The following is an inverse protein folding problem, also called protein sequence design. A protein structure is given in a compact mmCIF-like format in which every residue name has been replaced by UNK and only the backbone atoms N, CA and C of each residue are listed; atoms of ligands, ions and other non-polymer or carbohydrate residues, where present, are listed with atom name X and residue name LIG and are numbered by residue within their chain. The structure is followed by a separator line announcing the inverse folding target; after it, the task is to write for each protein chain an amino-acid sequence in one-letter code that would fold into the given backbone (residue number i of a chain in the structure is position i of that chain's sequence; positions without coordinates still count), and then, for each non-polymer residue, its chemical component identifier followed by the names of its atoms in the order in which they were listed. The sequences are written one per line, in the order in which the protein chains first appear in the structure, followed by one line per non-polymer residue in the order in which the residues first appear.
data_IF_555225351935
#
_entry.id   IF_555225351935
#
_cell.length_a   1.000
_cell.length_b   1.000
_cell.length_c   1.000
_cell.angle_alpha   90.00
_cell.angle_beta   90.00
_cell.angle_gamma   90.00
#
_symmetry.space_group_name_H-M   'P 1'
#
loop_
_entity.id
_entity.type
_entity.pdbx_description
1 polymer ?
#
# COMPACT_ATOMS: atom_id res chain seq x y z
N UNK A 1 -17.48 10.23 9.02
CA UNK A 1 -17.48 9.21 8.30
C UNK A 1 -16.09 8.18 8.22
N UNK A 2 -16.80 6.67 8.15
CA UNK A 2 -15.31 5.64 7.82
C UNK A 2 -15.82 5.51 6.46
N UNK A 3 -14.64 5.04 5.21
CA UNK A 3 -14.46 4.92 3.92
C UNK A 3 -13.58 3.90 4.28
N UNK A 4 -13.56 2.72 3.67
CA UNK A 4 -12.42 1.98 3.32
C UNK A 4 -12.94 0.68 1.97
N UNK A 5 -11.81 0.22 1.83
CA UNK A 5 -10.68 -0.30 2.08
C UNK A 5 -9.48 0.37 1.73
N UNK A 6 -9.58 0.98 0.35
CA UNK A 6 -8.33 1.66 -0.40
C UNK A 6 -8.00 1.06 -1.62
N UNK A 7 -6.85 1.13 -1.85
CA UNK A 7 -6.65 0.73 -3.38
C UNK A 7 -5.33 0.27 -3.35
N UNK A 8 -4.59 -0.86 -4.35
CA UNK A 8 -3.34 -2.00 -5.18
C UNK A 8 -2.62 -1.61 -6.04
N UNK A 9 -1.57 -1.10 -6.06
CA UNK A 9 -0.93 -1.12 -6.99
C UNK A 9 -0.29 -2.58 -7.25
N UNK A 10 -0.54 -3.24 -8.43
CA UNK A 10 0.03 -4.78 -8.81
C UNK A 10 1.34 -4.79 -9.61
N UNK A 11 2.30 -5.58 -9.30
CA UNK A 11 3.28 -5.97 -10.48
C UNK A 11 3.62 -7.87 -10.11
N UNK A 12 2.41 -8.35 -11.00
CA UNK A 12 2.07 -9.43 -10.77
C UNK A 12 2.28 -10.16 -11.95
N UNK A 13 2.56 -11.74 -12.18
CA UNK A 13 2.72 -12.91 -12.87
C UNK A 13 1.28 -13.03 -13.82
N UNK A 14 0.34 -12.76 -13.22
CA UNK A 14 -1.28 -13.17 -13.87
C UNK A 14 -1.66 -11.41 -13.53
N UNK A 15 -2.22 -10.40 -14.17
CA UNK A 15 -2.84 -9.57 -14.09
C UNK A 15 -4.37 -9.37 -14.02
N UNK A 16 -4.87 -8.29 -14.25
CA UNK A 16 -6.34 -8.12 -14.03
C UNK A 16 -6.97 -9.84 -13.44
N UNK A 17 -6.81 -10.46 -12.28
CA UNK A 17 -7.57 -11.54 -11.47
C UNK A 17 -8.36 -10.51 -10.46
N UNK A 18 -9.38 -10.34 -10.50
CA UNK A 18 -10.21 -10.31 -9.52
C UNK A 18 -9.85 -10.94 -8.07
N UNK A 19 -10.77 -10.11 -7.06
CA UNK A 19 -10.40 -11.03 -5.77
C UNK A 19 -10.56 -10.13 -4.29
N UNK A 20 -10.50 -10.85 -3.45
CA UNK A 20 -10.60 -10.29 -2.32
C UNK A 20 -9.82 -9.00 -1.71
N UNK A 21 -8.43 -8.97 -2.53
CA UNK A 21 -7.09 -8.23 -1.99
C UNK A 21 -7.21 -6.81 -2.45
N UNK A 22 -7.51 -5.91 -2.07
CA UNK A 22 -8.43 -4.85 -2.60
C UNK A 22 -8.72 -4.28 -4.42
N UNK A 23 -9.70 -5.43 -4.15
CA UNK A 23 -10.25 -6.06 -5.87
C UNK A 23 -9.16 -7.39 -6.47
N UNK A 24 -7.92 -7.52 -5.62
CA UNK A 24 -7.07 -8.05 -6.83
C UNK A 24 -7.17 -9.79 -5.70
N UNK A 25 -6.80 -10.45 -6.93
CA UNK A 25 -6.24 -11.79 -6.31
C UNK A 25 -5.94 -12.26 -5.09
N UNK A 26 -5.89 -12.69 -4.51
CA UNK A 26 -5.29 -13.65 -3.36
C UNK A 26 -4.45 -14.59 -4.15
N UNK A 27 -3.17 -15.31 -2.56
CA UNK A 27 -2.51 -16.26 -3.07
C UNK A 27 -1.73 -15.69 -4.84
N UNK A 28 -1.28 -14.38 -4.70
CA UNK A 28 -0.68 -14.19 -5.71
C UNK A 28 0.34 -14.13 -5.90
N UNK A 29 1.41 -14.04 -7.04
CA UNK A 29 2.76 -14.09 -7.43
C UNK A 29 3.30 -13.00 -8.18
N UNK A 30 3.83 -11.78 -7.20
CA UNK A 30 4.76 -10.82 -7.63
C UNK A 30 4.80 -9.71 -6.22
N UNK A 31 4.49 -8.68 -6.46
CA UNK A 31 4.40 -7.53 -5.89
C UNK A 31 2.66 -7.17 -6.31
N UNK A 32 2.58 -6.59 -4.93
CA UNK A 32 1.65 -5.73 -4.07
C UNK A 32 2.43 -4.39 -3.52
N UNK A 33 1.54 -3.16 -3.40
CA UNK A 33 1.68 -1.95 -3.35
C UNK A 33 0.37 -1.55 -2.55
N UNK A 34 0.10 -1.83 -1.38
CA UNK A 34 -1.50 -1.51 -0.61
C UNK A 34 -1.71 0.16 -0.67
N UNK A 35 -2.17 0.67 -0.71
CA UNK A 35 -2.68 2.36 0.05
C UNK A 35 -3.96 1.95 1.01
N UNK A 36 -3.38 1.38 2.39
CA UNK A 36 -4.82 1.06 2.66
C UNK A 36 -5.37 2.08 3.89
N UNK A 37 -6.51 2.67 3.49
CA UNK A 37 -7.32 4.09 3.97
C UNK A 37 -8.07 3.59 5.45
N UNK A 38 -8.30 1.89 5.80
CA UNK A 38 -9.31 1.66 7.03
C UNK A 38 -8.36 1.20 7.58
N UNK A 39 -8.28 1.08 9.11
CA UNK A 39 -7.93 0.35 9.93
C UNK A 39 -8.56 -0.74 10.55
N UNK A 40 -8.53 -1.80 10.21
CA UNK A 40 -8.66 -3.03 10.40
C UNK A 40 -8.90 -3.69 12.09
N UNK A 41 -9.47 -3.09 12.87
CA UNK A 41 -9.00 -3.17 14.06
C UNK A 41 -9.16 -4.89 14.83
N UNK A 42 -8.29 -5.12 14.82
CA UNK A 42 -8.56 -6.47 15.77
C UNK A 42 -6.61 -6.53 16.25
N UNK A 43 -6.10 -5.99 16.66
CA UNK A 43 -5.01 -6.18 17.15
C UNK A 43 -3.72 -4.76 17.36
N UNK A 44 -3.06 -4.83 18.22
CA UNK A 44 -1.74 -3.83 18.78
C UNK A 44 -0.67 -3.10 17.17
N UNK A 45 -1.24 -3.05 15.87
CA UNK A 45 -0.73 -2.30 15.04
C UNK A 45 -0.57 -0.26 15.36
N UNK A 46 1.19 -0.57 15.33
CA UNK A 46 0.92 0.73 15.98
C UNK A 46 1.14 2.08 15.11
N UNK A 47 0.79 1.88 13.65
CA UNK A 47 0.53 2.68 12.61
C UNK A 47 -0.66 3.54 12.14
N UNK A 48 -0.70 4.37 11.98
CA UNK A 48 -1.84 5.62 11.61
C UNK A 48 -1.87 5.55 10.21
N UNK A 49 -3.59 5.34 9.90
CA UNK A 49 -4.23 5.16 8.86
C UNK A 49 -4.80 6.63 8.09
N UNK A 50 -4.27 6.74 6.66
CA UNK A 50 -3.96 5.84 5.53
C UNK A 50 -2.37 5.50 5.68
N UNK A 51 -2.31 3.96 5.30
CA UNK A 51 -0.86 3.19 5.28
C UNK A 51 -0.35 3.15 4.53
N UNK A 52 0.74 3.31 3.74
CA UNK A 52 1.22 2.05 2.81
C UNK A 52 2.29 1.91 2.42
N UNK A 53 2.06 0.31 2.36
CA UNK A 53 2.52 -0.72 2.67
C UNK A 53 3.05 -2.06 1.56
N UNK A 54 3.89 -2.57 1.41
CA UNK A 54 4.17 -3.59 0.42
C UNK A 54 4.73 -5.03 0.31
N UNK A 55 3.72 -6.03 -0.46
CA UNK A 55 4.11 -7.23 -0.29
C UNK A 55 4.64 -8.34 -1.35
N UNK A 56 5.89 -8.89 -1.32
CA UNK A 56 6.19 -9.37 -2.16
C UNK A 56 5.62 -11.12 -2.05
N UNK A 57 5.09 -11.76 -2.99
CA UNK A 57 4.63 -13.31 -2.43
C UNK A 57 4.95 -14.14 -3.76
N UNK A 58 5.30 -15.36 -3.56
CA UNK A 58 5.43 -16.45 -4.68
C UNK A 58 4.19 -17.61 -4.83
N UNK A 59 3.05 -16.76 -3.98
CA UNK A 59 1.75 -17.32 -4.70
C UNK A 59 1.45 -18.42 -3.22
N UNK A 60 2.14 -18.38 -2.32
CA UNK A 60 2.15 -19.19 -1.49
C UNK A 60 1.19 -19.08 -0.11
N UNK A 61 1.06 -17.51 -0.09
CA UNK A 61 1.09 -16.70 1.23
C UNK A 61 -0.29 -15.76 0.88
N UNK A 62 -1.22 -15.82 1.46
CA UNK A 62 -2.65 -15.29 1.51
C UNK A 62 -2.16 -13.64 2.10
N UNK A 63 -3.20 -12.74 1.42
CA UNK A 63 -2.99 -11.64 2.45
C UNK A 63 -4.10 -11.57 3.59
N UNK A 64 -3.32 -10.78 4.85
CA UNK A 64 -4.34 -11.26 5.91
C UNK A 64 -4.77 -9.94 5.99
N UNK A 65 -6.00 -9.42 5.73
CA UNK A 65 -7.07 -8.20 6.33
C UNK A 65 -7.08 -7.78 7.33
N UNK A 66 -7.33 -9.00 7.94
CA UNK A 66 -7.81 -8.71 9.50
C UNK A 66 -6.76 -7.80 10.32
N UNK A 67 -5.70 -8.19 9.64
CA UNK A 67 -4.30 -7.73 10.50
C UNK A 67 -3.91 -6.71 9.50
N UNK A 68 -4.05 -5.81 8.36
CA UNK A 68 -3.76 -4.61 7.90
C UNK A 68 -2.58 -4.97 6.78
N UNK A 69 -2.34 -6.81 6.24
CA UNK A 69 -1.37 -7.25 5.58
C UNK A 69 0.02 -7.68 6.76
N UNK A 70 -0.32 -6.77 7.92
CA UNK A 70 1.22 -6.85 8.95
C UNK A 70 2.39 -7.48 8.59
N UNK A 71 1.74 -9.06 8.65
CA UNK A 71 2.78 -10.31 8.96
C UNK A 71 3.43 -10.24 7.79
N UNK A 72 2.93 -10.03 6.51
CA UNK A 72 3.82 -10.32 4.90
C UNK A 72 4.21 -8.72 4.65
N UNK A 73 4.40 -7.89 5.17
CA UNK A 73 4.74 -6.76 4.84
C UNK A 73 6.24 -6.45 4.37
N UNK A 74 6.91 -6.02 3.13
CA UNK A 74 8.13 -6.14 2.94
C UNK A 74 9.24 -5.54 4.05
N UNK A 75 10.02 -5.81 3.99
CA UNK A 75 10.66 -4.98 5.29
C UNK A 75 10.07 -5.24 6.36
N UNK A 76 9.27 -5.88 7.15
CA UNK A 76 8.62 -6.04 8.23
C UNK A 76 8.03 -4.45 8.88
N UNK A 77 7.01 -4.74 9.82
CA UNK A 77 6.10 -3.73 9.81
C UNK A 77 5.96 -2.19 9.94
N UNK A 78 7.40 -1.65 10.57
CA UNK A 78 7.98 -0.80 10.37
C UNK A 78 8.34 0.40 9.13
N UNK A 79 8.61 -0.57 8.25
CA UNK A 79 8.86 -0.35 6.30
C UNK A 79 7.82 0.53 5.75
N UNK A 80 6.56 0.79 6.11
CA UNK A 80 5.82 1.59 5.28
C UNK A 80 5.62 2.92 6.02
N UNK A 81 4.69 3.57 5.48
CA UNK A 81 4.45 5.18 5.62
C UNK A 81 3.46 5.23 6.09
N UNK A 82 2.76 6.01 6.76
CA UNK A 82 1.37 6.89 7.23
C UNK A 82 1.56 8.20 5.93
N UNK A 83 0.81 7.81 5.46
CA UNK A 83 0.27 8.93 4.56
C UNK A 83 -1.13 9.95 4.00
N UNK A 84 -1.35 10.56 4.20
CA UNK A 84 -2.48 11.12 4.61
C UNK A 84 -2.97 11.63 2.82
N UNK A 85 -3.65 10.71 1.72
CA UNK A 85 -3.63 10.79 0.69
C UNK A 85 -4.87 10.85 -0.31
N UNK A 86 -5.84 11.02 1.16
CA UNK A 86 -7.61 10.85 0.73
C UNK A 86 -7.46 12.49 1.26
N UNK A 87 -8.82 13.07 0.12
CA UNK A 87 -9.77 13.99 0.76
C UNK A 87 -8.81 15.23 0.35
N UNK A 88 -7.40 15.34 -0.58
CA UNK A 88 -6.83 16.41 -0.54
C UNK A 88 -7.34 17.25 -1.81
N UNK A 89 -7.79 18.63 -1.77
CA UNK A 89 -7.92 19.75 -2.19
C UNK A 89 -6.73 20.00 -3.67
N UNK A 90 -5.69 19.43 -3.54
CA UNK A 90 -4.79 19.03 -4.79
C UNK A 90 -4.31 17.46 -5.11
N UNK A 91 -3.66 17.58 -6.16
CA UNK A 91 -3.36 16.37 -6.99
C UNK A 91 -2.20 15.54 -6.09
N UNK A 92 -2.44 14.12 -5.94
CA UNK A 92 -1.34 13.60 -4.46
C UNK A 92 -1.10 11.95 -6.09
N UNK A 93 0.11 12.26 -5.55
CA UNK A 93 1.25 10.87 -6.68
C UNK A 93 1.79 10.49 -5.64
N UNK A 94 2.17 8.72 -6.52
CA UNK A 94 2.82 7.91 -5.75
C UNK A 94 3.90 7.96 -6.25
N UNK A 95 5.15 7.51 -6.06
CA UNK A 95 6.50 7.06 -6.86
C UNK A 95 6.56 5.66 -6.25
N UNK A 96 6.56 4.36 -7.12
CA UNK A 96 7.07 3.36 -7.47
C UNK A 96 8.39 3.50 -7.95
N UNK A 97 9.42 2.97 -7.36
CA UNK A 97 10.45 2.73 -7.78
C UNK A 97 11.53 1.44 -7.48
N UNK A 98 11.35 0.34 -8.78
CA UNK A 98 12.51 -0.73 -8.16
C UNK A 98 13.88 -0.13 -9.07
N UNK A 99 14.96 -0.22 -8.41
CA UNK A 99 16.35 -0.35 -8.94
C UNK A 99 17.41 -0.83 -8.57
N UNK A 100 18.16 -1.81 -8.85
CA UNK A 100 18.87 -2.44 -8.10
C UNK A 100 18.68 -2.92 -6.42
N UNK A 101 17.88 -4.17 -6.97
CA UNK A 101 16.93 -4.79 -5.68
C UNK A 101 16.53 -4.05 -4.87
N UNK A 102 16.45 -2.58 -4.88
CA UNK A 102 15.73 -1.82 -3.91
C UNK A 102 14.27 -1.06 -4.59
N UNK A 103 13.15 -1.43 -4.18
CA UNK A 103 12.05 -1.50 -3.85
C UNK A 103 11.84 0.29 -3.13
N UNK A 104 11.43 1.32 -3.62
CA UNK A 104 10.79 2.52 -2.98
C UNK A 104 9.86 2.98 -2.98
N UNK A 105 8.74 3.03 -2.52
CA UNK A 105 7.72 2.71 -2.38
C UNK A 105 6.56 4.20 -1.56
N UNK A 106 7.07 5.01 -0.87
CA UNK A 106 7.06 5.99 0.35
C UNK A 106 6.74 7.38 -0.17
N UNK A 107 7.32 7.31 -1.57
CA UNK A 107 7.14 9.15 -1.90
C UNK A 107 5.61 9.23 -2.61
N UNK A 108 5.12 10.11 -1.41
CA UNK A 108 4.21 10.99 -1.70
C UNK A 108 5.12 12.32 -2.66
N UNK A 109 4.13 12.70 -3.90
CA UNK A 109 4.45 13.73 -4.56
C UNK A 109 2.76 14.85 -4.33
N UNK A 110 2.71 15.94 -3.79
CA UNK A 110 1.69 16.97 -3.84
C UNK A 110 2.17 17.54 -4.55
N UNK A 111 1.17 17.91 -5.74
CA UNK A 111 1.06 19.08 -6.57
C UNK A 111 0.43 20.03 -6.42
N UNK A 112 0.79 21.28 -5.88
CA UNK A 112 0.25 22.84 -5.90
C UNK A 112 0.41 23.27 -6.36
N UNK A 113 -0.24 24.33 -7.08
CA UNK A 113 -0.18 24.91 -8.68
C UNK A 113 1.41 25.85 -8.71
N UNK A 114 2.60 25.48 -7.39
CA UNK A 114 3.28 26.08 -7.50
C UNK A 114 4.54 25.55 -6.58
N UNK A 115 4.52 24.17 -6.11
CA UNK A 115 5.71 23.45 -5.81
C UNK A 115 5.37 22.06 -5.47
N UNK A 116 6.28 21.18 -5.70
CA UNK A 116 7.02 20.10 -5.59
C UNK A 116 7.00 19.26 -4.47
N UNK A 117 6.36 19.05 -3.00
CA UNK A 117 6.84 18.65 -1.78
C UNK A 117 6.80 17.01 -2.03
N UNK A 118 8.07 16.58 -1.92
CA UNK A 118 8.30 15.36 -1.80
C UNK A 118 8.46 14.99 -0.05
N UNK A 119 7.62 13.90 0.28
CA UNK A 119 7.40 14.00 2.05
C UNK A 119 7.84 12.53 1.73
N UNK A 120 9.06 12.36 3.19
CA UNK A 120 9.56 10.76 3.20
C UNK A 120 8.63 10.02 4.42
#
# INVERSE_FOLDING_TARGET
DLFGDGMAIWYVSEPNQMGPVFGGKDYFRGLGVFLDTYSNHNGPHTHSHPYISAMVSDGSLHYDHDRDGTHTQLGGEHTGCEAKFRNKDYETQILLRYVGDTLSYCWLVTVDSDMYVMHK
#
